data_IF_091740179673
#
_entry.id   IF_091740179673
#
_cell.length_a   1.000
_cell.length_b   1.000
_cell.length_c   1.000
_cell.angle_alpha   90.00
_cell.angle_beta   90.00
_cell.angle_gamma   90.00
#
_symmetry.space_group_name_H-M   'P 1'
#
loop_
_entity.id
_entity.type
_entity.pdbx_description
1 polymer ?
#
# COMPACT_ATOMS: atom_id res chain seq x y z
N UNK A 1 2.73 -2.41 -19.45
CA UNK A 1 3.35 -2.40 -18.62
C UNK A 1 2.28 -2.18 -17.25
N UNK A 2 2.63 -2.68 -15.71
CA UNK A 2 1.90 -1.98 -15.03
C UNK A 2 2.73 -2.29 -13.70
N UNK A 3 2.17 -1.26 -12.77
CA UNK A 3 2.91 -1.46 -11.60
C UNK A 3 1.40 -1.30 -10.12
N UNK A 4 2.04 -2.55 -9.46
CA UNK A 4 0.56 -2.28 -8.29
C UNK A 4 2.00 -1.67 -7.01
N UNK A 5 0.84 -1.45 -6.49
CA UNK A 5 0.93 -0.33 -5.03
C UNK A 5 -0.17 -0.85 -3.87
N UNK A 6 0.30 -1.18 -2.90
CA UNK A 6 -0.73 -1.42 -1.65
C UNK A 6 -0.75 -0.32 -1.14
N UNK A 7 -2.05 -0.28 -0.26
CA UNK A 7 -2.29 0.71 0.85
C UNK A 7 -2.81 -0.39 1.63
N UNK A 8 -2.52 0.08 2.90
CA UNK A 8 -2.81 -0.41 4.26
C UNK A 8 -2.74 0.68 5.44
N UNK A 9 -3.51 0.01 6.48
CA UNK A 9 -3.11 0.64 7.66
C UNK A 9 -5.25 0.59 7.70
N UNK A 10 -4.72 1.10 9.15
CA UNK A 10 -6.11 0.72 10.26
C UNK A 10 -7.15 0.87 9.94
N UNK A 11 -8.98 -0.14 10.43
CA UNK A 11 -9.95 0.50 9.76
C UNK A 11 -10.43 2.36 10.30
N UNK A 12 -10.65 2.85 9.31
CA UNK A 12 -11.07 4.08 9.32
C UNK A 12 -10.62 4.62 8.86
N UNK A 13 -8.75 4.94 8.24
CA UNK A 13 -7.81 5.07 8.61
C UNK A 13 -7.95 6.18 7.33
N UNK A 14 -8.53 5.89 5.97
CA UNK A 14 -8.61 6.46 4.81
C UNK A 14 -8.41 5.49 3.83
N UNK A 15 -8.03 4.05 3.76
CA UNK A 15 -7.70 3.69 2.56
C UNK A 15 -8.64 3.65 1.48
N UNK A 16 -10.20 3.36 1.69
CA UNK A 16 -10.97 3.60 0.38
C UNK A 16 -11.18 5.07 0.24
N UNK A 17 -10.93 5.79 0.87
CA UNK A 17 -10.52 7.36 0.52
C UNK A 17 -9.56 7.99 -0.44
N UNK A 18 -8.46 7.43 -0.10
CA UNK A 18 -7.19 7.56 -0.94
C UNK A 18 -7.08 7.03 -2.32
N UNK A 19 -7.97 5.71 -2.45
CA UNK A 19 -7.83 4.68 -3.60
C UNK A 19 -8.73 5.37 -4.65
N UNK A 20 -9.73 5.88 -3.95
CA UNK A 20 -10.80 6.61 -4.96
C UNK A 20 -10.73 7.81 -5.09
N UNK A 21 -9.70 8.79 -4.41
CA UNK A 21 -9.67 10.19 -4.82
C UNK A 21 -8.54 9.90 -5.96
N UNK A 22 -7.86 9.17 -6.66
CA UNK A 22 -7.05 8.90 -7.66
C UNK A 22 -7.14 8.10 -8.43
N UNK A 23 -7.72 6.92 -8.61
CA UNK A 23 -8.62 6.03 -9.41
C UNK A 23 -9.41 6.79 -10.35
N UNK A 24 -9.22 6.58 -11.89
CA UNK A 24 -10.01 6.51 -13.08
C UNK A 24 -11.45 5.54 -12.47
N UNK A 25 -10.90 4.21 -11.75
CA UNK A 25 -12.03 3.92 -11.91
C UNK A 25 -13.56 3.43 -10.70
N UNK A 26 -14.54 3.73 -10.90
CA UNK A 26 -15.02 3.29 -10.01
C UNK A 26 -15.03 2.64 -8.68
N UNK A 27 -14.85 2.80 -7.27
CA UNK A 27 -15.05 1.70 -6.90
C UNK A 27 -15.67 0.38 -6.50
N UNK A 28 -14.74 -0.86 -7.36
CA UNK A 28 -15.45 -2.16 -7.40
C UNK A 28 -15.59 -3.01 -6.21
N UNK A 29 -16.67 -3.11 -5.54
CA UNK A 29 -16.99 -3.71 -4.26
C UNK A 29 -16.47 -5.97 -4.87
N UNK A 30 -15.96 -6.11 -3.89
CA UNK A 30 -14.89 -7.43 -5.27
C UNK A 30 -15.48 -8.86 -4.43
N UNK A 31 -16.58 -8.88 -5.51
CA UNK A 31 -16.92 -10.64 -6.24
C UNK A 31 -16.19 -11.07 -7.88
N UNK A 32 -16.30 -9.94 -8.31
CA UNK A 32 -16.21 -10.21 -9.79
C UNK A 32 -14.84 -9.79 -10.27
N UNK A 33 -13.77 -9.81 -9.76
CA UNK A 33 -12.42 -9.39 -10.05
C UNK A 33 -11.45 -10.50 -9.46
N UNK A 34 -11.62 -11.18 -8.66
CA UNK A 34 -10.38 -12.10 -8.25
C UNK A 34 -10.19 -13.27 -8.90
N UNK A 35 -11.40 -13.36 -10.19
CA UNK A 35 -11.13 -14.71 -11.00
C UNK A 35 -10.96 -13.82 -12.20
N UNK A 36 -10.95 -12.60 -12.81
CA UNK A 36 -10.46 -11.99 -14.24
C UNK A 36 -8.94 -11.94 -13.72
N UNK A 37 -8.57 -11.48 -12.39
CA UNK A 37 -7.13 -11.31 -12.25
C UNK A 37 -6.13 -12.52 -11.34
N UNK A 38 -6.98 -13.52 -11.80
CA UNK A 38 -6.39 -15.35 -11.84
C UNK A 38 -6.34 -15.68 -12.83
N UNK A 39 -7.12 -15.54 -13.91
CA UNK A 39 -6.75 -16.14 -15.24
C UNK A 39 -5.21 -16.56 -15.77
N UNK A 40 -4.38 -15.69 -15.10
CA UNK A 40 -2.73 -15.98 -15.12
C UNK A 40 -2.15 -16.97 -14.34
N UNK A 41 -2.43 -17.59 -13.17
CA UNK A 41 -1.66 -18.37 -12.03
C UNK A 41 -2.46 -19.65 -11.81
N UNK A 42 -1.54 -20.92 -12.20
CA UNK A 42 -2.07 -21.82 -11.77
C UNK A 42 -3.13 -22.26 -11.26
N UNK A 43 -4.09 -23.05 -11.40
CA UNK A 43 -4.82 -24.61 -11.13
C UNK A 43 -4.75 -24.42 -8.76
N UNK A 44 -6.05 -24.13 -8.74
CA UNK A 44 -6.52 -24.19 -7.62
C UNK A 44 -7.42 -25.45 -7.11
N UNK A 45 -6.97 -26.62 -6.51
CA UNK A 45 -7.87 -28.08 -5.94
C UNK A 45 -9.23 -27.72 -5.62
N UNK A 46 -10.69 -28.42 -5.87
CA UNK A 46 -11.59 -28.82 -5.65
C UNK A 46 -11.76 -29.36 -4.37
N UNK A 47 -12.36 -28.43 -3.39
CA UNK A 47 -13.17 -29.12 -1.91
C UNK A 47 -12.86 -27.82 -1.10
N UNK A 48 -13.92 -27.03 -1.02
CA UNK A 48 -13.79 -26.48 0.32
C UNK A 48 -15.25 -25.59 0.51
N UNK A 49 -16.45 -25.80 1.05
CA UNK A 49 -17.60 -24.41 0.86
C UNK A 49 -17.16 -23.48 1.66
N UNK A 50 -17.56 -22.38 1.12
CA UNK A 50 -17.35 -21.04 1.43
C UNK A 50 -18.25 -20.28 2.06
N UNK A 51 -18.20 -20.26 3.29
CA UNK A 51 -19.09 -19.38 4.33
C UNK A 51 -18.92 -18.05 3.85
N UNK A 52 -18.79 -17.10 2.62
CA UNK A 52 -18.31 -15.80 2.55
C UNK A 52 -18.91 -15.04 2.80
N UNK A 53 -18.27 -14.47 4.13
CA UNK A 53 -18.65 -13.14 4.73
C UNK A 53 -17.61 -11.72 3.34
N UNK A 54 -18.59 -11.45 2.88
CA UNK A 54 -17.93 -10.67 1.71
C UNK A 54 -16.93 -9.62 2.45
N UNK A 55 -15.54 -9.98 1.70
CA UNK A 55 -14.56 -8.35 2.31
C UNK A 55 -14.83 -7.69 0.89
N UNK A 56 -14.59 -6.36 1.24
CA UNK A 56 -14.99 -5.66 0.29
C UNK A 56 -13.33 -4.82 0.48
N UNK A 57 -12.64 -5.06 -0.79
CA UNK A 57 -11.57 -4.66 -0.93
C UNK A 57 -11.60 -3.26 -1.58
N UNK A 58 -10.35 -2.37 -1.54
CA UNK A 58 -10.36 -1.32 -2.04
C UNK A 58 -9.62 -1.14 -3.52
N UNK A 59 -10.33 -1.26 -5.12
CA UNK A 59 -9.54 -1.34 -5.89
C UNK A 59 -9.59 0.01 -6.71
N UNK A 60 -8.38 0.72 -7.18
CA UNK A 60 -8.03 1.56 -7.93
C UNK A 60 -7.00 1.17 -8.98
N UNK A 61 -7.39 2.48 -10.52
CA UNK A 61 -6.83 1.87 -11.40
C UNK A 61 -6.03 3.60 -11.85
N UNK A 62 -5.08 3.95 -12.31
CA UNK A 62 -4.56 5.09 -12.96
C UNK A 62 -3.73 4.64 -14.17
N UNK A 63 -4.00 5.46 -14.96
CA UNK A 63 -3.19 5.63 -16.38
C UNK A 63 -2.28 6.47 -16.43
N UNK A 64 -0.95 6.23 -16.21
CA UNK A 64 0.19 7.19 -16.17
C UNK A 64 0.56 7.81 -17.24
N UNK A 65 1.10 6.76 -18.61
CA UNK A 65 1.29 6.75 -19.83
C UNK A 65 0.17 6.01 -20.55
N UNK A 66 0.33 6.02 -21.96
CA UNK A 66 -0.31 4.89 -22.50
C UNK A 66 -0.15 3.67 -22.90
N UNK A 67 1.47 3.12 -22.13
CA UNK A 67 1.37 1.78 -21.83
C UNK A 67 1.98 1.69 -20.17
N UNK A 68 1.44 2.56 -19.25
CA UNK A 68 1.64 2.55 -17.92
C UNK A 68 0.22 2.13 -17.08
N UNK A 69 -0.10 1.54 -16.98
CA UNK A 69 -0.66 1.24 -15.92
C UNK A 69 -0.61 1.87 -14.17
N UNK A 70 -1.14 1.89 -13.32
CA UNK A 70 -1.33 1.50 -12.19
C UNK A 70 -2.04 1.24 -11.28
N UNK A 71 -2.26 0.06 -10.53
CA UNK A 71 -3.01 -0.25 -10.07
C UNK A 71 -2.89 -0.56 -8.42
N UNK A 72 -4.11 0.35 -7.88
CA UNK A 72 -4.09 0.30 -6.19
C UNK A 72 -4.79 -0.80 -5.58
N UNK A 73 -4.71 -1.23 -4.75
CA UNK A 73 -5.34 -2.45 -3.55
C UNK A 73 -5.13 -2.07 -2.14
N UNK A 74 -6.54 -1.29 -1.79
CA UNK A 74 -6.83 -1.08 -0.47
C UNK A 74 -6.84 -2.63 0.77
N UNK A 75 -6.09 -2.74 1.61
CA UNK A 75 -5.82 -3.92 2.08
C UNK A 75 -7.17 -4.22 3.18
N UNK A 76 -7.44 -5.29 3.59
CA UNK A 76 -9.11 -5.08 4.41
C UNK A 76 -8.67 -4.57 5.91
N UNK A 77 -9.09 -3.66 6.25
CA UNK A 77 -8.55 -2.89 7.50
C UNK A 77 -9.31 -3.61 9.19
N UNK A 78 -9.17 -4.96 9.30
CA UNK A 78 -9.87 -5.68 10.07
C UNK A 78 -8.30 -6.65 10.20
N UNK A 79 -8.07 -6.42 11.06
CA UNK A 79 -6.75 -7.80 12.22
C UNK A 79 -7.02 -8.95 11.63
N UNK A 80 -7.88 -9.46 11.19
CA UNK A 80 -8.26 -11.27 11.20
C UNK A 80 -8.30 -11.21 9.53
N UNK A 81 -8.00 -10.64 8.75
CA UNK A 81 -7.80 -10.75 6.75
C UNK A 81 -6.22 -10.50 6.83
N UNK A 82 -5.33 -10.64 7.85
CA UNK A 82 -4.13 -10.52 7.88
C UNK A 82 -3.45 -11.48 7.02
N UNK A 83 -4.24 -12.63 6.29
CA UNK A 83 -3.83 -13.58 5.22
C UNK A 83 -3.95 -13.78 3.69
N UNK A 84 -4.79 -12.45 3.95
CA UNK A 84 -5.16 -11.48 2.62
C UNK A 84 -3.57 -10.73 2.22
N UNK A 85 -2.58 -10.36 3.13
CA UNK A 85 -1.75 -9.34 2.93
C UNK A 85 -0.52 -10.00 1.62
N UNK A 86 -0.37 -10.97 2.30
CA UNK A 86 0.15 -11.41 1.32
C UNK A 86 0.13 -12.00 -0.14
N UNK A 87 -0.80 -11.88 -0.35
CA UNK A 87 -1.27 -12.44 -1.44
C UNK A 87 -1.90 -10.76 -2.66
N UNK A 88 -1.76 -9.83 -1.59
CA UNK A 88 -1.77 -8.23 -1.59
C UNK A 88 -0.56 -7.82 -1.92
N UNK A 89 0.47 -8.22 -1.71
CA UNK A 89 2.01 -7.74 -1.13
C UNK A 89 2.69 -7.78 -2.23
N UNK A 90 2.23 -9.22 -2.71
CA UNK A 90 3.35 -10.42 -4.19
C UNK A 90 2.68 -9.20 -5.28
N UNK A 91 3.93 -8.73 -5.85
CA UNK A 91 4.61 -8.20 -7.05
C UNK A 91 4.34 -6.55 -6.83
N UNK A 92 3.60 -6.34 -5.29
CA UNK A 92 3.95 -4.93 -5.30
C UNK A 92 5.15 -4.18 -5.82
N UNK A 93 5.20 -3.41 -6.28
CA UNK A 93 6.26 -2.15 -6.34
C UNK A 93 6.68 -1.11 -5.01
N UNK A 94 5.22 -1.50 -4.17
CA UNK A 94 5.67 -0.74 -2.99
C UNK A 94 4.54 -0.46 -1.92
N UNK A 95 4.16 -0.26 -0.52
CA UNK A 95 3.56 -0.16 0.08
C UNK A 95 3.16 1.04 0.82
N UNK A 96 1.88 2.25 0.90
CA UNK A 96 1.57 2.95 1.66
C UNK A 96 0.81 2.26 2.94
N UNK A 97 1.33 2.90 4.27
CA UNK A 97 0.79 2.33 5.18
C UNK A 97 0.26 4.12 5.61
N UNK A 98 -1.28 4.12 6.22
CA UNK A 98 -1.61 5.17 5.98
C UNK A 98 -1.81 4.95 7.87
N UNK A 99 -1.84 6.24 8.75
CA UNK A 99 -1.89 6.16 9.90
C UNK A 99 -2.95 7.42 10.49
N UNK A 100 -3.44 6.77 11.73
CA UNK A 100 -4.57 8.59 12.00
C UNK A 100 -3.50 8.80 13.35
N UNK A 101 -3.15 9.58 13.40
CA UNK A 101 -2.93 10.01 15.11
C UNK A 101 -3.88 10.27 16.38
N UNK A 102 -4.75 9.98 15.55
CA UNK A 102 -6.10 9.90 16.94
C UNK A 102 -6.06 8.19 17.06
N UNK A 103 -5.54 7.10 17.04
CA UNK A 103 -5.64 5.85 17.08
C UNK A 103 -4.50 5.33 16.66
N UNK A 104 -3.41 5.83 16.38
CA UNK A 104 -2.12 5.01 16.32
C UNK A 104 -1.83 3.50 16.48
N UNK A 105 -2.32 2.88 17.67
CA UNK A 105 -2.58 1.50 17.74
C UNK A 105 -2.69 0.82 16.34
N UNK A 106 -3.90 1.24 15.77
CA UNK A 106 -4.44 0.78 14.58
C UNK A 106 -3.24 0.54 13.25
N UNK A 107 -2.55 0.62 13.33
CA UNK A 107 -1.73 1.04 12.40
C UNK A 107 -0.14 0.21 12.56
N UNK A 108 -0.07 -0.34 14.14
CA UNK A 108 0.90 -1.42 14.60
C UNK A 108 1.28 -2.69 13.40
N UNK A 109 -0.13 -2.77 13.58
CA UNK A 109 -0.29 -4.16 12.42
C UNK A 109 0.19 -3.93 11.07
N UNK A 110 0.20 -3.42 10.30
CA UNK A 110 0.34 -2.97 9.18
C UNK A 110 1.88 -3.15 9.29
N UNK A 111 2.44 -1.81 10.23
CA UNK A 111 4.21 -1.52 9.72
C UNK A 111 4.58 -2.84 10.19
N UNK A 112 4.22 -3.64 11.31
CA UNK A 112 4.78 -4.37 11.76
C UNK A 112 5.08 -5.77 10.70
N UNK A 113 4.03 -6.11 9.79
CA UNK A 113 3.99 -6.72 8.80
C UNK A 113 4.96 -5.94 7.51
N UNK A 114 4.98 -4.88 7.33
CA UNK A 114 5.58 -4.38 6.54
C UNK A 114 7.43 -4.44 6.44
N UNK A 115 7.83 -4.34 8.17
CA UNK A 115 9.17 -4.22 8.42
C UNK A 115 9.68 -5.66 8.71
N UNK A 116 8.67 -6.66 9.23
CA UNK A 116 9.45 -8.42 9.73
C UNK A 116 8.66 -9.28 8.43
N UNK A 117 7.68 -9.41 7.84
CA UNK A 117 6.83 -10.22 7.25
C UNK A 117 7.09 -10.55 5.99
N UNK A 118 7.08 -8.79 5.46
CA UNK A 118 7.34 -8.68 3.83
C UNK A 118 8.50 -8.16 2.95
N UNK A 119 9.27 -8.23 2.66
CA UNK A 119 10.06 -7.62 1.49
C UNK A 119 9.88 -6.26 0.52
N UNK A 120 8.08 -6.22 1.05
CA UNK A 120 7.54 -5.24 -0.24
C UNK A 120 7.86 -3.76 0.59
N UNK A 121 8.98 -2.81 -0.39
CA UNK A 121 9.48 -1.45 0.30
C UNK A 121 8.15 -0.72 0.84
N UNK A 122 8.03 -0.23 1.41
CA UNK A 122 6.65 0.97 1.88
C UNK A 122 7.26 2.06 2.52
N UNK A 123 6.03 3.05 2.77
CA UNK A 123 6.36 4.55 3.03
C UNK A 123 5.23 4.49 4.18
N UNK A 124 5.42 5.53 5.66
CA UNK A 124 4.07 5.50 6.36
C UNK A 124 3.72 7.32 5.84
N UNK A 125 2.21 7.17 5.54
CA UNK A 125 2.11 8.59 5.53
C UNK A 125 0.63 8.71 6.68
N UNK A 126 0.91 10.20 7.41
CA UNK A 126 -0.03 10.14 8.43
C UNK A 126 -1.14 11.59 7.74
N UNK A 127 -2.26 10.74 7.60
CA UNK A 127 -3.82 10.89 6.96
C UNK A 127 -3.92 12.28 7.83
N UNK A 128 -3.91 13.63 6.83
CA UNK A 128 -4.34 14.93 7.61
C UNK A 128 -6.07 14.84 7.94
N UNK A 129 -6.84 14.41 8.85
CA UNK A 129 -8.49 14.61 9.04
C UNK A 129 -8.44 16.12 9.12
N UNK A 130 -9.17 16.57 8.61
CA UNK A 130 -9.82 18.15 8.52
C UNK A 130 -8.43 18.55 8.34
N UNK A 131 -7.32 18.73 7.57
CA UNK A 131 -6.09 19.30 7.05
C UNK A 131 -5.17 19.12 8.68
N UNK A 132 -5.44 19.00 9.88
CA UNK A 132 -4.79 19.32 11.08
C UNK A 132 -3.72 18.46 11.15
N UNK A 133 -2.82 18.68 10.84
CA UNK A 133 -1.18 17.94 12.07
C UNK A 133 -1.66 18.00 13.61
N UNK A 134 -1.77 17.45 14.22
CA UNK A 134 -2.50 17.05 16.04
C UNK A 134 -0.86 17.08 16.81
N UNK A 135 0.22 16.11 15.79
CA UNK A 135 1.16 16.13 16.81
C UNK A 135 2.47 16.04 15.32
N UNK A 136 3.80 16.83 15.73
CA UNK A 136 4.34 16.93 14.67
C UNK A 136 5.20 15.64 14.27
N UNK A 137 5.76 15.30 13.52
CA UNK A 137 6.25 14.31 12.75
C UNK A 137 7.29 13.42 13.19
N UNK A 138 8.39 14.22 14.00
CA UNK A 138 8.85 13.56 15.04
C UNK A 138 8.29 12.91 16.12
N UNK A 139 7.46 13.39 16.73
CA UNK A 139 6.67 12.93 18.12
C UNK A 139 5.93 11.53 17.36
N UNK A 140 5.38 11.66 15.87
CA UNK A 140 4.66 10.67 15.38
C UNK A 140 5.94 9.19 15.05
N UNK A 141 6.79 9.84 14.50
CA UNK A 141 7.66 8.64 14.03
C UNK A 141 8.59 7.74 15.43
N UNK A 142 8.97 8.64 16.71
CA UNK A 142 9.19 7.95 17.88
C UNK A 142 8.12 6.64 18.39
N UNK A 143 6.80 7.83 18.17
CA UNK A 143 5.33 6.76 18.41
C UNK A 143 5.66 5.34 18.00
N UNK A 144 5.31 5.63 16.61
CA UNK A 144 5.64 4.20 15.93
C UNK A 144 6.94 3.68 15.98
N UNK A 145 7.78 3.97 16.81
CA UNK A 145 9.27 3.19 17.03
C UNK A 145 9.54 3.07 15.21
N UNK A 146 9.34 4.24 13.94
CA UNK A 146 9.10 3.79 12.88
C UNK A 146 11.12 4.22 12.37
N UNK A 147 11.73 2.79 11.69
CA UNK A 147 13.09 3.47 11.37
C UNK A 147 13.17 4.49 11.14
N UNK A 148 14.42 5.27 11.28
CA UNK A 148 14.70 6.48 10.55
C UNK A 148 14.77 6.28 8.58
N UNK A 149 15.12 4.96 8.62
CA UNK A 149 14.99 5.02 6.74
C UNK A 149 13.64 4.40 6.15
N UNK A 150 12.48 4.48 6.96
CA UNK A 150 11.18 4.70 6.53
C UNK A 150 10.72 5.98 6.06
N UNK A 151 10.21 5.83 5.01
CA UNK A 151 9.51 7.84 4.94
C UNK A 151 8.47 8.02 5.63
N UNK A 152 8.62 8.99 5.87
CA UNK A 152 7.14 9.34 7.30
C UNK A 152 6.83 11.19 6.66
N UNK A 153 5.72 10.91 5.84
CA UNK A 153 4.62 12.19 4.90
C UNK A 153 3.85 12.12 5.80
N UNK A 154 2.81 13.52 5.35
CA UNK A 154 1.95 13.44 5.57
C UNK A 154 0.85 13.24 4.32
N UNK A 155 -0.56 13.27 4.17
CA UNK A 155 -1.64 13.03 3.05
C UNK A 155 -2.89 13.45 3.67
N UNK A 156 -3.72 14.44 3.32
CA UNK A 156 -4.95 13.87 3.19
C UNK A 156 -5.53 13.06 1.68
N UNK A 157 -5.98 12.05 2.11
CA UNK A 157 -6.50 11.25 1.46
C UNK A 157 -7.85 11.79 0.71
N UNK A 158 -8.37 12.80 0.92
CA UNK A 158 -9.68 13.92 0.30
C UNK A 158 -8.72 14.33 -0.99
N UNK A 159 -7.98 15.13 -1.08
CA UNK A 159 -7.09 15.76 -2.13
C UNK A 159 -6.42 15.12 -2.74
N UNK A 160 -7.11 15.04 -3.91
CA UNK A 160 -6.09 14.12 -5.02
C UNK A 160 -4.62 14.29 -5.14
N UNK A 161 -4.30 15.63 -5.26
CA UNK A 161 -3.28 16.35 -5.10
C UNK A 161 -1.91 15.67 -3.98
N UNK A 162 -2.73 15.94 -2.92
CA UNK A 162 -1.79 15.16 -1.74
C UNK A 162 -1.84 13.44 -2.15
N UNK A 163 -3.02 13.29 -2.84
CA UNK A 163 -2.85 11.48 -2.71
C UNK A 163 -1.92 11.06 -3.57
N UNK A 164 -1.71 11.96 -4.57
CA UNK A 164 -0.63 11.88 -6.00
C UNK A 164 0.51 12.08 -5.40
N UNK A 165 0.46 12.95 -4.42
CA UNK A 165 2.12 13.58 -4.04
C UNK A 165 2.44 12.07 -2.83
N UNK A 166 1.43 11.43 -2.58
CA UNK A 166 1.95 10.28 -1.39
C UNK A 166 2.51 8.97 -2.43
N UNK A 167 2.17 8.55 -3.49
CA UNK A 167 2.24 7.80 -4.58
C UNK A 167 3.50 8.10 -4.98
N UNK A 168 3.74 9.52 -5.36
CA UNK A 168 5.08 9.88 -6.05
C UNK A 168 6.11 9.68 -5.08
N UNK A 169 6.34 9.86 -3.81
CA UNK A 169 6.93 9.55 -2.52
C UNK A 169 7.33 8.52 -2.69
N UNK A 170 6.53 7.48 -2.49
CA UNK A 170 6.32 5.85 -2.46
C UNK A 170 7.40 5.00 -4.13
N UNK A 171 7.24 5.93 -4.62
CA UNK A 171 7.53 5.32 -6.50
C UNK A 171 9.43 6.01 -5.82
N UNK A 172 9.29 7.22 -5.56
CA UNK A 172 11.11 7.53 -5.49
C UNK A 172 11.57 6.95 -4.36
N UNK A 173 10.92 6.67 -3.69
CA UNK A 173 11.88 6.06 -2.29
C UNK A 173 12.26 4.68 -3.18
N UNK A 174 11.38 3.98 -3.70
CA UNK A 174 11.49 2.45 -4.35
C UNK A 174 12.70 2.54 -5.20
N UNK A 175 12.38 3.38 -5.62
CA UNK A 175 13.81 3.92 -7.14
C UNK A 175 14.54 4.18 -6.05
N UNK A 176 15.37 4.59 -4.78
CA UNK A 176 16.47 5.35 -4.28
C UNK A 176 16.87 3.71 -3.74
N UNK A 177 15.98 2.85 -3.12
CA UNK A 177 16.87 1.11 -2.76
C UNK A 177 17.12 0.60 -3.81
N UNK A 178 16.55 0.43 -5.26
CA UNK A 178 16.96 0.21 -6.13
C UNK A 178 18.42 0.59 -6.40
N UNK A 179 19.05 1.75 -6.79
CA UNK A 179 19.99 2.62 -7.16
C UNK A 179 21.08 2.25 -5.93
N UNK A 180 20.96 1.60 -4.61
CA UNK A 180 21.71 1.49 -3.51
C UNK A 180 22.26 -0.19 -3.58
N UNK A 181 21.48 -0.64 -3.85
CA UNK A 181 21.77 -2.60 -4.32
C UNK A 181 22.71 -2.97 -5.54
N UNK A 182 23.38 -1.90 -6.78
CA UNK A 182 24.18 -1.98 -7.16
C UNK A 182 25.36 -1.32 -6.64
N UNK A 183 26.61 -2.07 -6.26
CA UNK A 183 27.92 -1.98 -6.78
C UNK A 183 28.54 -3.44 -6.65
N UNK A 184 28.82 -3.88 -8.10
CA UNK A 184 29.13 -5.23 -8.39
C UNK A 184 30.24 -5.69 -9.62
N UNK A 185 30.30 -4.83 -10.85
CA UNK A 185 30.75 -5.01 -11.79
C UNK A 185 32.32 -5.60 -11.74
N UNK A 186 32.71 -6.61 -11.46
CA UNK A 186 33.97 -7.26 -10.45
C UNK A 186 35.10 -6.88 -12.34
N UNK A 187 35.70 -6.22 -11.66
CA UNK A 187 37.13 -5.78 -12.92
C UNK A 187 37.79 -6.82 -13.80
N UNK A 188 37.80 -6.47 -15.09
CA UNK A 188 38.21 -7.27 -16.19
C UNK A 188 40.07 -6.63 -15.92
N UNK A 189 41.27 -7.27 -15.19
CA UNK A 189 42.35 -7.62 -15.85
C UNK A 189 42.50 -9.06 -15.62
N UNK A 190 43.25 -9.36 -16.69
CA UNK A 190 43.74 -9.45 -17.73
C UNK A 190 45.22 -10.13 -17.25
#
# INVERSE_FOLDING_TARGET
MSAKIVVAGGFGVGKTTLVGSVSEVAPINTEAWMTEASEGVDDLPPGGGKTTTTVAMDFGRITLDPDLVLYLFGTPGQARFWFMWDDLSRGALGAIVLVDTRRLDQSFAAINYFENDSDVPFIVAVNLFDGKLWHDLAEVREALALSPRTPLVTCDARDPASAVATLRELVLYTMSLTETTEPGRARTHA
#
